data_IF_680218106591
#
_entry.id   IF_680218106591
#
_cell.length_a   1.000
_cell.length_b   1.000
_cell.length_c   1.000
_cell.angle_alpha   90.00
_cell.angle_beta   90.00
_cell.angle_gamma   90.00
#
_symmetry.space_group_name_H-M   'P 1'
#
loop_
_entity.id
_entity.type
_entity.pdbx_description
1 polymer ?
#
# COMPACT_ATOMS: atom_id res chain seq x y z
N UNK A 1 12.97 -25.83 7.58
CA UNK A 1 14.38 -26.70 7.92
C UNK A 1 15.76 -25.90 7.73
N UNK A 2 16.87 -26.57 8.19
CA UNK A 2 18.34 -26.29 8.18
C UNK A 2 18.47 -26.72 6.70
N UNK A 3 19.04 -25.75 6.01
CA UNK A 3 19.58 -26.31 4.75
C UNK A 3 20.61 -25.45 4.62
N UNK A 4 21.93 -25.97 4.30
CA UNK A 4 23.27 -25.38 3.89
C UNK A 4 23.05 -24.47 2.39
N UNK A 5 24.19 -23.84 2.32
CA UNK A 5 24.59 -23.00 0.94
C UNK A 5 24.09 -23.50 -0.15
N UNK A 6 24.04 -24.55 -0.56
CA UNK A 6 24.08 -25.34 -1.78
C UNK A 6 22.86 -25.65 -1.81
N UNK A 7 21.94 -26.03 -1.18
CA UNK A 7 20.72 -25.99 -1.03
C UNK A 7 19.89 -25.24 -2.09
N UNK A 8 21.08 -23.43 -2.06
CA UNK A 8 20.30 -22.08 -2.63
C UNK A 8 20.90 -22.40 -4.40
N UNK A 9 22.09 -23.12 -4.75
CA UNK A 9 22.85 -22.92 -5.42
C UNK A 9 22.56 -22.33 -6.85
N UNK A 10 21.29 -23.61 -7.01
CA UNK A 10 20.46 -22.66 -8.59
C UNK A 10 19.72 -21.24 -8.31
N UNK A 11 18.82 -20.64 -7.12
CA UNK A 11 18.51 -20.00 -7.14
C UNK A 11 19.80 -18.35 -7.18
N UNK A 12 20.69 -18.71 -6.47
CA UNK A 12 21.94 -17.83 -6.72
C UNK A 12 22.44 -17.73 -7.29
N UNK A 13 22.43 -18.84 -8.54
CA UNK A 13 23.08 -18.71 -9.92
C UNK A 13 22.34 -17.78 -10.95
N UNK A 14 21.07 -17.80 -10.84
CA UNK A 14 19.92 -16.99 -11.67
C UNK A 14 19.68 -16.06 -10.73
N UNK A 15 20.22 -15.39 -9.59
CA UNK A 15 20.35 -14.53 -9.20
C UNK A 15 21.51 -13.72 -9.99
N UNK A 16 22.67 -14.37 -9.46
CA UNK A 16 24.20 -13.71 -10.64
C UNK A 16 23.59 -13.40 -11.96
N UNK A 17 23.09 -14.16 -12.69
CA UNK A 17 23.24 -14.23 -14.05
C UNK A 17 22.06 -13.47 -14.47
N UNK A 18 21.01 -12.94 -13.73
CA UNK A 18 19.99 -12.13 -14.22
C UNK A 18 19.96 -10.97 -13.81
N UNK A 19 21.20 -10.53 -12.67
CA UNK A 19 21.37 -9.45 -12.21
C UNK A 19 20.81 -8.76 -11.12
N UNK A 20 20.88 -7.48 -10.51
CA UNK A 20 20.13 -7.43 -9.30
C UNK A 20 18.81 -6.75 -9.80
N UNK A 21 17.73 -7.71 -9.27
CA UNK A 21 16.25 -7.58 -9.30
C UNK A 21 16.11 -5.95 -8.93
N UNK A 22 15.43 -5.44 -9.88
CA UNK A 22 14.58 -3.97 -9.24
C UNK A 22 13.47 -4.22 -9.47
N UNK A 23 12.63 -3.74 -8.45
CA UNK A 23 11.40 -3.74 -8.08
C UNK A 23 10.37 -3.16 -9.41
N UNK A 24 8.81 -3.69 -9.75
CA UNK A 24 8.78 -2.88 -10.53
C UNK A 24 8.40 -1.53 -10.54
N UNK A 25 8.17 -0.94 -11.18
CA UNK A 25 7.66 0.66 -11.45
C UNK A 25 6.39 1.01 -10.50
N UNK A 26 6.52 2.11 -10.15
CA UNK A 26 5.06 2.71 -9.19
C UNK A 26 4.10 3.37 -10.33
N UNK A 27 4.90 3.12 -11.30
CA UNK A 27 4.11 4.36 -13.16
C UNK A 27 4.40 5.77 -12.32
N UNK A 28 5.22 6.18 -11.51
CA UNK A 28 5.80 7.48 -11.64
C UNK A 28 7.52 7.33 -11.37
N UNK A 29 7.83 7.53 -12.74
CA UNK A 29 9.13 7.99 -12.75
C UNK A 29 10.23 8.58 -11.90
N UNK A 30 9.84 9.68 -11.39
CA UNK A 30 10.47 10.26 -10.47
C UNK A 30 10.40 8.94 -8.96
N UNK A 31 9.51 9.09 -8.50
CA UNK A 31 9.45 7.84 -7.29
C UNK A 31 10.25 6.96 -7.91
N UNK A 32 10.32 5.71 -8.51
CA UNK A 32 11.20 4.56 -8.86
C UNK A 32 12.04 5.09 -8.55
N UNK A 33 13.54 5.58 -8.25
CA UNK A 33 14.52 6.26 -7.80
C UNK A 33 14.01 5.51 -6.14
N UNK A 34 13.60 6.07 -5.42
CA UNK A 34 13.43 6.02 -3.99
C UNK A 34 12.40 4.91 -4.04
N UNK A 35 11.58 4.23 -4.25
CA UNK A 35 10.93 3.00 -4.47
C UNK A 35 10.19 2.62 -5.16
N UNK A 36 10.73 1.20 -5.62
CA UNK A 36 10.15 0.21 -6.60
C UNK A 36 9.22 -0.84 -5.89
N UNK A 37 8.65 -1.40 -6.07
CA UNK A 37 7.62 -2.50 -5.82
C UNK A 37 7.88 -3.91 -5.81
N UNK A 38 8.08 -4.77 -4.89
CA UNK A 38 8.36 -6.08 -5.68
C UNK A 38 7.56 -6.64 -4.53
N UNK A 39 6.88 -8.76 -4.79
CA UNK A 39 6.57 -8.95 -3.75
C UNK A 39 7.40 -9.74 -2.94
N UNK A 40 6.38 -10.49 -1.85
CA UNK A 40 7.11 -10.83 -0.51
C UNK A 40 7.57 -9.48 0.77
N UNK A 41 6.82 -8.15 0.28
CA UNK A 41 7.16 -6.75 1.18
C UNK A 41 6.53 -6.40 1.64
N UNK A 42 6.42 -5.65 2.91
CA UNK A 42 5.47 -4.56 3.64
C UNK A 42 6.09 -3.42 3.18
N UNK A 43 4.86 -2.64 2.56
CA UNK A 43 4.99 -1.25 3.07
C UNK A 43 4.09 -0.22 3.87
N UNK A 44 4.77 0.96 4.70
CA UNK A 44 4.15 1.53 5.41
C UNK A 44 4.00 2.46 4.70
N UNK A 45 2.55 3.21 4.84
CA UNK A 45 2.12 4.40 4.49
C UNK A 45 1.88 5.08 5.71
N UNK A 46 2.26 6.65 5.54
CA UNK A 46 1.46 7.11 6.80
C UNK A 46 1.26 9.12 6.10
N UNK A 47 0.83 9.46 6.98
CA UNK A 47 0.62 10.91 6.62
C UNK A 47 -0.25 11.56 7.24
N UNK A 48 -0.77 12.56 7.78
CA UNK A 48 -1.60 13.21 8.01
C UNK A 48 -3.03 13.09 7.52
N UNK A 49 -4.28 13.29 8.54
CA UNK A 49 -5.40 13.34 7.75
C UNK A 49 -5.97 14.29 6.47
N UNK A 50 -6.57 13.64 5.30
CA UNK A 50 -6.50 14.48 3.80
C UNK A 50 -5.21 14.77 3.44
N UNK A 51 -3.88 14.05 3.84
CA UNK A 51 -3.15 14.20 2.93
C UNK A 51 -2.82 13.71 1.44
N UNK A 52 -3.86 12.86 1.24
CA UNK A 52 -4.14 11.99 -0.20
C UNK A 52 -3.83 10.89 -0.39
N UNK A 53 -3.35 10.20 1.01
CA UNK A 53 -2.44 8.60 1.08
C UNK A 53 -3.05 7.87 -0.06
N UNK A 54 -4.83 7.99 0.41
CA UNK A 54 -5.53 6.78 -0.13
C UNK A 54 -5.59 7.09 -1.59
N UNK A 55 -5.32 8.33 -2.21
CA UNK A 55 -5.86 8.58 -3.73
C UNK A 55 -4.52 8.06 -4.13
N UNK A 56 -3.30 8.23 -3.80
CA UNK A 56 -1.62 7.99 -4.14
C UNK A 56 -1.33 6.19 -4.01
N UNK A 57 -1.93 5.48 -3.15
CA UNK A 57 -2.37 4.01 -2.84
C UNK A 57 -3.27 3.50 -3.98
N UNK A 58 -4.29 4.42 -4.61
CA UNK A 58 -5.03 4.10 -5.43
C UNK A 58 -4.45 4.17 -6.59
N UNK A 59 -4.03 4.82 -6.80
CA UNK A 59 -3.24 5.76 -8.56
C UNK A 59 -1.51 4.25 -8.42
N UNK A 60 -1.14 4.39 -7.36
CA UNK A 60 0.09 3.33 -7.85
C UNK A 60 -0.76 1.61 -7.45
N UNK A 61 -1.93 1.43 -7.34
CA UNK A 61 -2.38 0.06 -7.52
C UNK A 61 -3.00 -0.08 -9.25
N UNK A 62 -3.58 1.26 -9.57
CA UNK A 62 -3.85 1.26 -11.08
C UNK A 62 -3.01 1.28 -11.83
N UNK A 63 -1.66 1.94 -11.61
CA UNK A 63 -0.71 1.98 -12.23
C UNK A 63 0.09 0.76 -12.25
N UNK A 64 0.29 -0.12 -11.18
CA UNK A 64 1.05 -1.48 -11.33
C UNK A 64 0.03 -2.52 -12.04
N UNK A 65 -1.39 -2.40 -11.86
CA UNK A 65 -2.56 -3.04 -12.82
C UNK A 65 -2.56 -2.46 -14.45
N UNK A 66 -2.31 -1.41 -14.29
CA UNK A 66 -2.01 -1.09 -16.18
C UNK A 66 -0.80 -1.87 -16.60
N UNK A 67 0.16 -1.12 -16.16
CA UNK A 67 1.82 -1.74 -16.46
C UNK A 67 2.34 -3.27 -16.52
N UNK A 68 1.56 -3.81 -15.15
CA UNK A 68 2.57 -5.21 -15.18
C UNK A 68 1.12 -6.05 -14.62
N UNK A 69 0.16 -5.68 -15.44
CA UNK A 69 -1.49 -6.93 -15.04
C UNK A 69 -1.05 -7.39 -13.17
N UNK A 70 -0.68 -6.46 -12.49
CA UNK A 70 -0.82 -6.70 -10.90
C UNK A 70 -2.41 -6.66 -10.54
N UNK A 71 -3.09 -8.26 -9.65
CA UNK A 71 -3.85 -7.86 -9.29
C UNK A 71 -4.16 -7.53 -7.85
N UNK A 72 -4.84 -6.73 -7.53
CA UNK A 72 -4.65 -6.81 -5.81
C UNK A 72 -6.43 -7.04 -5.06
N UNK A 73 -5.95 -6.91 -3.79
CA UNK A 73 -6.99 -7.07 -2.84
C UNK A 73 -6.67 -5.86 -1.82
N UNK A 74 -8.05 -5.32 -1.78
CA UNK A 74 -8.46 -3.97 -1.36
C UNK A 74 -9.28 -3.62 -0.58
N UNK A 75 -8.69 -3.37 1.44
CA UNK A 75 -9.09 -3.42 2.35
C UNK A 75 -9.16 -1.97 3.02
N UNK A 76 -10.41 -1.12 2.49
CA UNK A 76 -10.52 0.05 2.82
C UNK A 76 -11.90 0.25 3.27
N UNK A 77 -11.73 1.10 4.86
CA UNK A 77 -12.47 1.09 5.97
C UNK A 77 -12.99 2.59 6.22
N UNK A 78 -12.68 3.20 5.27
CA UNK A 78 -12.97 4.63 5.55
C UNK A 78 -13.72 5.10 3.90
N UNK A 79 -13.93 4.53 3.19
CA UNK A 79 -14.99 4.67 1.93
C UNK A 79 -15.93 3.84 1.74
N UNK A 80 -17.45 3.67 1.40
CA UNK A 80 -18.07 2.51 0.80
C UNK A 80 -16.96 2.17 -0.45
N UNK A 81 -17.20 1.32 -1.09
CA UNK A 81 -16.63 0.53 -1.66
C UNK A 81 -16.74 0.91 -3.20
N UNK A 82 -18.21 1.17 -3.28
CA UNK A 82 -18.57 1.93 -4.82
C UNK A 82 -18.31 3.32 -4.89
N UNK A 83 -17.89 4.16 -3.70
CA UNK A 83 -17.32 5.75 -4.21
C UNK A 83 -15.56 5.42 -4.60
N UNK A 84 -15.32 4.10 -3.78
CA UNK A 84 -14.14 3.62 -4.06
C UNK A 84 -13.48 3.47 -5.46
N UNK A 85 -14.99 2.50 -6.07
CA UNK A 85 -14.40 1.75 -7.33
C UNK A 85 -14.97 3.02 -8.39
N UNK A 86 -15.86 4.27 -8.26
CA UNK A 86 -16.47 5.40 -8.72
C UNK A 86 -14.90 6.41 -8.82
N UNK A 87 -14.03 6.43 -7.93
CA UNK A 87 -12.87 7.07 -8.07
C UNK A 87 -11.91 6.49 -8.98
N UNK A 88 -11.26 5.14 -8.60
CA UNK A 88 -10.58 4.47 -9.35
C UNK A 88 -11.04 4.79 -11.04
N UNK A 89 -12.68 4.52 -11.11
CA UNK A 89 -12.87 4.21 -12.48
C UNK A 89 -12.70 5.92 -13.25
N UNK A 90 -12.25 7.26 -12.37
CA UNK A 90 -11.96 8.73 -12.70
C UNK A 90 -10.79 8.77 -13.19
N UNK A 91 -10.13 7.97 -12.04
CA UNK A 91 -8.38 8.03 -12.50
C UNK A 91 -7.73 7.22 -13.45
N UNK A 92 -8.80 6.04 -14.12
CA UNK A 92 -8.48 5.09 -14.75
C UNK A 92 -8.65 6.06 -16.71
N UNK A 93 -10.16 6.53 -16.49
CA UNK A 93 -10.30 7.16 -17.35
C UNK A 93 -9.94 8.86 -17.58
N UNK A 94 -9.75 9.50 -16.45
CA UNK A 94 -9.38 10.68 -16.52
C UNK A 94 -10.81 12.38 -17.33
N UNK A 95 -11.79 11.50 -16.42
CA UNK A 95 -13.01 11.90 -15.92
C UNK A 95 -13.71 11.74 -15.07
N UNK A 96 -14.73 12.62 -14.91
CA UNK A 96 -15.47 12.41 -14.13
C UNK A 96 -16.51 11.23 -14.08
N UNK A 97 -16.60 9.98 -12.90
CA UNK A 97 -17.57 9.38 -12.92
C UNK A 97 -19.31 10.23 -12.62
N UNK A 98 -19.25 11.22 -11.97
CA UNK A 98 -20.37 12.04 -11.76
C UNK A 98 -20.61 12.96 -12.53
N UNK A 99 -22.22 13.49 -12.16
CA UNK A 99 -22.14 14.73 -13.42
C UNK A 99 -21.42 15.84 -13.36
N UNK A 100 -21.52 16.54 -14.72
CA UNK A 100 -20.52 17.38 -15.35
C UNK A 100 -19.93 17.36 -16.58
N UNK A 101 -19.24 18.45 -17.03
CA UNK A 101 -19.01 18.68 -18.27
C UNK A 101 -18.26 17.53 -18.88
N UNK A 102 -17.01 16.93 -18.21
CA UNK A 102 -16.36 16.21 -18.33
C UNK A 102 -16.79 14.84 -17.98
N UNK A 103 -18.22 14.15 -18.10
CA UNK A 103 -18.40 12.88 -17.52
C UNK A 103 -17.68 11.96 -18.43
N UNK A 104 -17.28 11.03 -18.21
CA UNK A 104 -17.24 9.72 -18.59
C UNK A 104 -18.46 9.15 -19.55
N UNK A 105 -18.57 8.65 -20.82
CA UNK A 105 -19.55 8.15 -21.71
C UNK A 105 -19.59 6.72 -20.86
N UNK A 106 -20.55 6.06 -21.13
CA UNK A 106 -21.15 4.82 -20.92
C UNK A 106 -20.07 4.27 -21.25
N UNK A 107 -19.62 3.77 -22.49
CA UNK A 107 -18.94 3.31 -22.78
C UNK A 107 -17.41 3.26 -21.90
N UNK A 108 -17.07 4.73 -22.14
CA UNK A 108 -16.14 4.49 -20.95
C UNK A 108 -16.13 3.82 -19.72
N UNK A 109 -17.31 4.49 -19.18
CA UNK A 109 -17.44 3.98 -17.84
C UNK A 109 -17.82 2.30 -17.61
N UNK A 110 -18.04 1.37 -18.77
CA UNK A 110 -18.02 -0.38 -18.93
C UNK A 110 -17.15 -0.34 -18.98
N UNK A 111 -15.83 0.37 -19.99
CA UNK A 111 -14.64 -0.57 -20.16
C UNK A 111 -14.00 -0.26 -18.56
N UNK A 112 -14.10 1.23 -17.93
CA UNK A 112 -13.18 0.92 -16.60
C UNK A 112 -13.50 -0.14 -15.42
N UNK A 113 -15.11 -0.24 -15.59
CA UNK A 113 -15.28 -0.85 -14.53
C UNK A 113 -15.45 -2.68 -15.04
N UNK A 114 -15.06 -3.20 -16.65
CA UNK A 114 -14.21 -4.44 -16.56
C UNK A 114 -12.96 -4.11 -16.62
N UNK A 115 -12.20 -3.24 -16.10
CA UNK A 115 -10.94 -3.44 -16.04
C UNK A 115 -10.62 -3.61 -14.48
N UNK A 116 -11.27 -3.23 -13.74
CA UNK A 116 -11.18 -3.16 -12.10
C UNK A 116 -11.82 -4.28 -11.91
N UNK A 117 -12.67 -5.00 -12.38
CA UNK A 117 -13.35 -6.06 -11.81
C UNK A 117 -12.32 -7.36 -12.25
N UNK A 118 -11.35 -7.03 -13.07
CA UNK A 118 -10.02 -7.83 -13.92
C UNK A 118 -9.12 -7.70 -12.66
N UNK A 119 -8.90 -6.96 -12.28
CA UNK A 119 -7.29 -6.61 -11.50
C UNK A 119 -7.79 -6.38 -10.05
N UNK A 120 -8.93 -6.47 -9.41
CA UNK A 120 -9.16 -5.73 -8.16
C UNK A 120 -10.23 -6.21 -7.55
N UNK A 121 -10.31 -6.82 -5.99
CA UNK A 121 -11.35 -7.46 -5.20
C UNK A 121 -11.05 -6.66 -3.93
N UNK A 122 -12.39 -6.64 -3.50
CA UNK A 122 -12.69 -5.48 -2.58
C UNK A 122 -12.83 -6.33 -1.30
N UNK A 123 -12.15 -6.27 -0.29
CA UNK A 123 -13.25 -6.52 1.33
C UNK A 123 -14.22 -5.78 1.72
N UNK A 124 -15.67 -6.05 1.69
CA UNK A 124 -16.61 -5.13 2.16
C UNK A 124 -16.95 -5.31 3.26
N UNK A 125 -16.85 -4.18 4.27
CA UNK A 125 -17.08 -4.44 5.85
C UNK A 125 -18.39 -4.31 6.65
N UNK A 126 -19.18 -3.66 5.21
CA UNK A 126 -20.36 -2.81 5.50
C UNK A 126 -21.50 -4.30 5.83
N UNK A 127 -21.10 -5.23 5.44
CA UNK A 127 -22.01 -6.61 5.65
C UNK A 127 -21.58 -7.39 6.87
N UNK A 128 -21.00 -5.86 7.87
CA UNK A 128 -20.41 -6.78 9.53
C UNK A 128 -19.42 -7.96 9.16
N UNK A 129 -18.67 -8.35 8.46
CA UNK A 129 -17.21 -8.60 8.01
C UNK A 129 -16.44 -8.38 9.50
N UNK A 130 -15.98 -9.28 10.14
CA UNK A 130 -14.62 -8.93 11.36
C UNK A 130 -14.06 -7.94 10.65
N UNK A 131 -13.34 -6.92 11.47
CA UNK A 131 -12.29 -5.83 10.77
C UNK A 131 -10.87 -6.52 11.32
N UNK A 132 -10.66 -7.45 12.26
CA UNK A 132 -9.63 -8.21 12.61
C UNK A 132 -8.54 -8.73 11.23
N UNK A 133 -7.12 -8.40 12.18
CA UNK A 133 -6.18 -8.85 10.80
C UNK A 133 -6.09 -10.29 10.24
N UNK A 134 -6.60 -11.35 11.48
CA UNK A 134 -6.82 -12.39 11.00
C UNK A 134 -7.58 -12.86 9.55
N UNK A 135 -8.58 -12.51 9.82
CA UNK A 135 -10.05 -12.67 9.08
C UNK A 135 -9.53 -11.64 7.37
N UNK A 136 -8.49 -10.29 7.67
CA UNK A 136 -8.38 -9.93 6.54
C UNK A 136 -7.12 -11.12 5.94
N UNK A 137 -5.99 -11.35 6.76
CA UNK A 137 -5.48 -12.20 5.56
C UNK A 137 -5.80 -13.41 5.81
N UNK A 138 -7.22 -13.84 5.94
CA UNK A 138 -7.90 -15.07 5.30
C UNK A 138 -8.40 -14.97 4.12
N UNK A 139 -8.99 -13.46 3.94
CA UNK A 139 -9.93 -13.17 3.01
C UNK A 139 -8.46 -12.76 1.35
N UNK A 140 -7.70 -12.20 1.58
CA UNK A 140 -6.57 -12.20 1.03
C UNK A 140 -5.94 -13.03 0.54
N UNK A 141 -5.56 -14.54 1.01
CA UNK A 141 -5.13 -15.23 0.93
C UNK A 141 -5.88 -15.92 0.17
N UNK A 142 -7.54 -16.17 -0.07
CA UNK A 142 -9.17 -16.10 -0.75
C UNK A 142 -8.23 -16.00 -1.87
N UNK A 143 -8.33 -14.71 -1.73
CA UNK A 143 -8.59 -13.69 -3.01
C UNK A 143 -6.87 -14.14 -3.68
N UNK A 144 -5.62 -14.51 -3.67
CA UNK A 144 -4.21 -15.50 -4.19
C UNK A 144 -4.89 -16.00 -4.88
N UNK A 145 -5.85 -17.56 -4.10
CA UNK A 145 -5.93 -18.68 -4.76
C UNK A 145 -7.06 -18.38 -5.96
N UNK A 146 -7.63 -17.58 -5.86
CA UNK A 146 -8.97 -17.35 -7.09
C UNK A 146 -8.57 -16.59 -7.68
N UNK A 147 -8.06 -15.27 -7.87
CA UNK A 147 -7.40 -14.38 -8.94
C UNK A 147 -6.29 -13.77 -8.69
N UNK A 148 -5.23 -14.56 -8.36
CA UNK A 148 -3.69 -14.55 -8.27
C UNK A 148 -2.97 -12.77 -8.17
N UNK A 149 -4.12 -12.70 -7.14
CA UNK A 149 -3.71 -11.11 -6.32
C UNK A 149 -1.62 -10.86 -6.40
N UNK A 150 -1.66 -9.99 -6.16
CA UNK A 150 -0.04 -9.87 -6.28
C UNK A 150 -0.02 -8.60 -5.04
N UNK A 151 -0.89 -7.95 -4.83
CA UNK A 151 -0.87 -6.75 -3.51
C UNK A 151 -1.82 -6.96 -3.17
N UNK A 152 -2.18 -6.60 -1.45
CA UNK A 152 -2.94 -6.16 -0.76
C UNK A 152 -2.67 -4.80 0.03
N UNK A 153 -3.94 -3.91 -0.10
CA UNK A 153 -4.19 -2.60 0.62
C UNK A 153 -4.57 -2.90 2.01
N UNK A 154 -4.21 -2.52 2.83
CA UNK A 154 -4.83 -1.90 4.32
C UNK A 154 -5.33 -0.55 4.44
N UNK A 155 -6.02 0.13 4.64
CA UNK A 155 -6.41 1.50 4.41
C UNK A 155 -7.33 1.99 5.24
N UNK A 156 -7.16 2.66 6.74
CA UNK A 156 -6.12 2.49 7.05
C UNK A 156 -6.64 1.68 8.93
N UNK A 157 -5.12 1.19 9.12
CA UNK A 157 -4.69 0.31 10.60
C UNK A 157 -5.88 1.00 11.40
N UNK A 158 -6.16 2.65 11.68
CA UNK A 158 -7.05 2.98 12.89
C UNK A 158 -8.17 1.96 13.17
N UNK A 159 -8.74 1.61 12.01
CA UNK A 159 -10.65 0.93 11.83
C UNK A 159 -10.09 -1.02 12.10
N UNK A 160 -8.99 -1.10 12.31
CA UNK A 160 -8.37 -2.82 12.55
C UNK A 160 -8.35 -2.88 13.71
N UNK A 161 -9.41 -4.06 14.35
CA UNK A 161 -9.63 -4.56 15.47
C UNK A 161 -8.52 -5.41 16.06
N UNK A 162 -8.23 -4.38 17.13
CA UNK A 162 -6.98 -5.63 17.79
C UNK A 162 -7.16 -6.58 18.41
N UNK A 163 -6.80 -7.67 19.14
CA UNK A 163 -7.47 -8.94 19.84
C UNK A 163 -7.79 -8.06 21.18
N UNK A 164 -8.65 -8.45 22.29
CA UNK A 164 -8.65 -8.07 23.27
C UNK A 164 -7.81 -8.97 24.13
N UNK A 165 -7.08 -8.70 24.90
CA UNK A 165 -6.56 -9.31 26.06
C UNK A 165 -5.09 -8.79 27.17
N UNK A 166 -4.31 -9.15 27.67
CA UNK A 166 -3.26 -9.18 28.55
C UNK A 166 -2.35 -8.51 28.32
N UNK A 167 -1.79 -8.21 26.66
CA UNK A 167 -0.98 -7.66 26.48
C UNK A 167 -1.25 -6.16 25.90
N UNK A 168 -0.01 -5.84 25.75
CA UNK A 168 -0.19 -4.52 25.52
C UNK A 168 -0.39 -3.72 24.14
N UNK A 169 -0.83 -2.63 24.21
CA UNK A 169 -1.47 -2.22 22.44
C UNK A 169 0.32 -2.56 21.40
N UNK A 170 1.29 -2.25 21.97
CA UNK A 170 2.60 -2.02 21.29
C UNK A 170 2.54 -3.60 21.15
N UNK A 171 2.49 -4.80 21.85
CA UNK A 171 2.99 -6.28 21.62
C UNK A 171 2.09 -6.50 20.60
N UNK A 172 0.63 -6.19 20.32
CA UNK A 172 -0.20 -6.46 19.75
C UNK A 172 -0.04 -5.96 17.97
N UNK A 173 0.26 -4.84 17.65
CA UNK A 173 1.18 -4.07 16.85
C UNK A 173 2.21 -4.96 16.02
N UNK A 174 3.18 -5.25 17.05
CA UNK A 174 4.10 -5.75 16.56
C UNK A 174 3.89 -7.03 15.95
N UNK A 175 3.25 -7.87 16.79
CA UNK A 175 2.60 -9.02 16.16
C UNK A 175 1.97 -9.01 15.13
N UNK A 176 0.88 -8.14 14.98
CA UNK A 176 0.31 -7.86 13.54
C UNK A 176 1.54 -7.85 12.31
N UNK A 177 2.16 -6.71 12.16
CA UNK A 177 3.23 -6.24 11.72
C UNK A 177 4.06 -7.50 11.19
N UNK A 178 4.17 -8.45 12.35
CA UNK A 178 5.30 -9.32 11.58
C UNK A 178 4.48 -10.55 11.14
N UNK A 179 2.63 -11.05 11.24
CA UNK A 179 2.32 -11.85 10.82
C UNK A 179 1.70 -11.46 9.30
N UNK A 180 1.75 -9.61 9.17
CA UNK A 180 1.71 -9.08 7.97
C UNK A 180 2.42 -9.82 7.16
N UNK A 181 4.11 -9.40 7.45
CA UNK A 181 5.24 -9.57 6.45
C UNK A 181 5.43 -10.97 6.54
N UNK A 182 5.52 -12.04 7.21
CA UNK A 182 5.36 -13.62 7.06
C UNK A 182 4.46 -13.80 6.16
N UNK A 183 2.99 -13.15 6.01
CA UNK A 183 2.10 -13.08 5.42
C UNK A 183 2.55 -13.17 3.70
N UNK A 184 3.30 -11.73 3.68
CA UNK A 184 3.73 -10.94 2.31
C UNK A 184 4.91 -12.58 1.70
N UNK A 185 5.58 -12.45 2.53
CA UNK A 185 6.54 -13.74 1.35
C UNK A 185 6.20 -14.76 1.68
N UNK A 186 5.29 -15.49 2.07
CA UNK A 186 4.80 -16.91 1.93
C UNK A 186 3.90 -16.98 0.59
N UNK A 187 2.70 -15.60 0.83
CA UNK A 187 2.03 -15.35 -0.17
C UNK A 187 2.35 -14.79 -1.32
N UNK A 188 3.52 -14.47 -1.41
CA UNK A 188 4.29 -13.82 -2.34
C UNK A 188 3.81 -12.54 -3.45
N UNK A 189 3.47 -11.84 -1.97
CA UNK A 189 2.53 -10.64 -2.28
C UNK A 189 2.63 -9.36 -1.70
N UNK A 190 3.03 -7.93 -2.36
CA UNK A 190 3.21 -6.68 -1.57
C UNK A 190 2.00 -6.39 -1.19
N UNK A 191 2.63 -6.12 0.43
CA UNK A 191 1.60 -5.77 1.25
C UNK A 191 1.55 -3.88 1.66
N UNK A 192 0.78 -3.27 1.54
CA UNK A 192 0.77 -1.81 1.90
C UNK A 192 -0.19 -1.51 3.03
N UNK A 193 0.16 -0.70 4.17
CA UNK A 193 -0.75 -0.86 4.87
C UNK A 193 -0.56 0.60 5.73
N UNK A 194 -2.12 1.07 5.37
CA UNK A 194 -1.40 2.72 5.64
C UNK A 194 -2.16 2.82 7.31
N UNK A 195 -1.55 4.15 7.72
CA UNK A 195 -1.02 4.36 9.35
C UNK A 195 -1.77 5.54 9.49
N UNK A 196 -2.44 6.45 10.14
CA UNK A 196 -2.07 7.53 10.54
C UNK A 196 -0.94 8.10 11.65
N UNK A 197 -0.98 9.03 11.68
CA UNK A 197 0.45 9.42 12.83
C UNK A 197 -0.56 10.10 14.15
N UNK A 198 0.41 9.63 15.18
CA UNK A 198 -0.61 10.92 16.28
C UNK A 198 -0.62 12.16 16.32
N UNK A 199 -1.40 12.85 16.58
CA UNK A 199 -1.93 14.22 16.46
C UNK A 199 -0.20 14.97 16.53
N UNK A 200 0.03 15.97 15.58
CA UNK A 200 1.14 16.02 15.20
C UNK A 200 1.52 18.25 15.61
N UNK A 201 2.10 18.24 15.97
CA UNK A 201 1.82 19.72 16.54
C UNK A 201 3.40 20.62 15.50
N UNK A 202 3.26 21.97 15.37
CA UNK A 202 3.92 22.44 14.35
C UNK A 202 5.43 22.38 15.58
N UNK A 203 6.57 22.86 14.97
CA UNK A 203 7.83 23.37 15.13
C UNK A 203 8.17 24.78 15.55
N UNK A 204 8.84 25.06 16.10
CA UNK A 204 9.30 26.61 16.84
C UNK A 204 9.15 27.42 15.59
N UNK A 205 9.28 26.91 14.33
CA UNK A 205 8.92 28.01 12.90
C UNK A 205 7.22 27.75 12.61
N UNK A 206 6.84 26.72 13.18
CA UNK A 206 5.29 26.75 12.81
C UNK A 206 4.87 25.89 11.44
N UNK A 207 5.90 24.96 11.38
CA UNK A 207 6.17 24.53 10.53
C UNK A 207 5.51 22.73 10.76
N UNK A 208 4.59 21.92 10.72
CA UNK A 208 4.23 20.30 11.17
C UNK A 208 5.39 19.91 9.92
N UNK A 209 6.27 19.07 10.90
CA UNK A 209 7.01 17.95 10.02
C UNK A 209 6.44 16.90 9.49
N UNK A 210 6.93 16.54 8.66
CA UNK A 210 6.35 15.43 7.72
C UNK A 210 6.41 14.09 8.47
N UNK A 211 5.35 13.49 8.74
CA UNK A 211 5.65 11.96 10.00
C UNK A 211 6.10 10.79 9.15
N UNK A 212 6.43 10.21 10.06
CA UNK A 212 7.41 9.15 9.78
C UNK A 212 6.78 8.04 10.47
N UNK A 213 7.11 6.72 10.61
CA UNK A 213 6.85 5.58 11.01
C UNK A 213 7.29 5.61 12.71
N UNK A 214 7.99 7.17 13.07
CA UNK A 214 8.15 7.10 14.39
C UNK A 214 6.62 8.10 15.02
N UNK A 215 6.29 8.77 14.61
CA UNK A 215 5.20 9.11 14.20
C UNK A 215 3.85 8.36 14.63
N UNK A 216 3.63 7.21 13.98
CA UNK A 216 2.76 6.86 14.17
C UNK A 216 2.16 5.73 15.62
N UNK A 217 1.09 5.88 15.86
CA UNK A 217 0.36 6.03 17.36
C UNK A 217 1.08 4.52 17.81
N UNK A 218 1.39 4.13 19.22
CA UNK A 218 1.05 2.58 19.52
C UNK A 218 2.41 1.66 19.71
N UNK A 219 2.91 1.63 18.54
CA UNK A 219 4.25 1.23 18.56
C UNK A 219 5.76 1.34 17.93
N UNK A 220 7.08 1.41 18.55
CA UNK A 220 7.77 2.02 17.56
C UNK A 220 8.37 0.55 16.36
N UNK A 221 7.36 -0.39 16.53
CA UNK A 221 7.37 -1.28 15.70
C UNK A 221 7.21 -1.41 13.67
N UNK A 222 6.11 0.58 13.83
CA UNK A 222 5.96 0.54 12.52
C UNK A 222 7.21 1.26 12.17
N UNK A 223 8.12 1.79 12.31
CA UNK A 223 9.29 2.18 11.80
C UNK A 223 10.02 0.93 11.55
N UNK A 224 10.32 -0.15 12.47
CA UNK A 224 11.25 -1.29 12.57
C UNK A 224 10.92 -2.36 11.50
N UNK A 225 9.89 -2.42 11.37
CA UNK A 225 9.46 -4.02 10.72
C UNK A 225 8.83 -3.78 9.08
N UNK A 226 8.43 -3.16 8.63
CA UNK A 226 8.24 -2.63 7.29
C UNK A 226 9.74 -2.98 6.25
N UNK A 227 9.74 -3.23 5.62
CA UNK A 227 10.46 -3.36 4.42
C UNK A 227 10.85 -1.88 3.45
N UNK A 228 9.40 -1.30 3.81
CA UNK A 228 9.62 0.44 3.06
C UNK A 228 8.72 0.93 4.00
N UNK A 229 8.80 2.47 3.75
CA UNK A 229 8.36 3.50 4.91
C UNK A 229 8.27 4.73 3.79
N UNK A 230 6.50 4.93 3.80
CA UNK A 230 6.53 6.52 2.89
C UNK A 230 5.47 7.52 3.84
N UNK A 231 6.06 8.38 3.54
CA UNK A 231 4.78 9.42 3.89
C UNK A 231 4.49 10.56 2.57
N UNK A 232 3.30 10.79 3.04
CA UNK A 232 2.58 11.50 2.57
C UNK A 232 1.76 12.93 2.37
N UNK A 233 2.62 14.05 2.17
CA UNK A 233 2.11 15.18 2.59
C UNK A 233 1.97 16.24 1.45
N UNK A 234 0.11 16.96 1.88
CA UNK A 234 0.02 17.56 0.41
C UNK A 234 0.46 18.87 1.16
N UNK A 235 0.69 19.66 0.03
CA UNK A 235 1.25 21.14 -0.29
C UNK A 235 0.01 22.22 -0.65
N UNK A 236 0.33 23.59 -1.37
CA UNK A 236 -0.43 23.84 -1.74
C UNK A 236 0.29 23.67 -3.49
N UNK A 237 -0.62 23.24 -4.30
CA UNK A 237 -0.28 22.52 -5.61
C UNK A 237 0.34 21.24 -5.92
N UNK A 238 1.26 20.73 -4.83
CA UNK A 238 1.80 19.22 -4.49
C UNK A 238 1.71 18.71 -3.79
N UNK A 239 2.28 17.32 -3.88
CA UNK A 239 2.09 16.28 -3.06
C UNK A 239 3.50 16.02 -3.00
N UNK A 240 4.06 15.91 -1.53
CA UNK A 240 5.12 15.65 -1.22
C UNK A 240 5.61 13.94 -1.07
N UNK A 241 6.02 13.22 -1.32
CA UNK A 241 6.59 11.60 -0.92
C UNK A 241 7.64 12.22 -0.39
N UNK A 242 7.64 11.46 1.01
CA UNK A 242 9.04 11.15 1.49
C UNK A 242 9.37 9.67 1.90
N UNK A 243 10.33 8.84 1.29
CA UNK A 243 10.62 7.62 1.71
C UNK A 243 11.28 7.90 2.94
N UNK A 244 11.33 7.30 3.56
CA UNK A 244 12.42 7.31 5.22
C UNK A 244 12.78 5.99 5.61
N UNK A 245 12.09 5.16 4.35
CA UNK A 245 12.61 3.60 5.14
C UNK A 245 12.97 2.94 3.81
N UNK A 246 13.94 2.01 3.66
CA UNK A 246 14.23 1.50 2.26
C UNK A 246 15.27 0.47 2.54
N UNK A 247 14.77 -0.90 2.85
CA UNK A 247 15.83 -1.62 3.51
C UNK A 247 16.52 -2.22 2.29
N UNK A 248 16.17 -2.44 1.06
CA UNK A 248 16.93 -3.30 -0.03
C UNK A 248 17.06 -2.30 -0.93
N UNK A 249 18.62 -1.71 -1.22
CA UNK A 249 19.55 -0.81 -2.05
C UNK A 249 19.01 -0.62 -3.37
N UNK A 250 18.24 -1.93 -3.90
CA UNK A 250 18.03 -2.32 -5.30
C UNK A 250 16.42 -1.90 -5.51
N UNK A 251 15.83 -2.02 -4.22
CA UNK A 251 14.49 -1.31 -4.42
C UNK A 251 13.93 -0.24 -4.14
N UNK A 252 15.44 1.25 -4.02
CA UNK A 252 15.07 2.22 -3.75
C UNK A 252 15.89 2.92 -2.96
N UNK A 253 15.73 4.24 -2.46
CA UNK A 253 16.81 4.73 -1.54
C UNK A 253 15.70 5.72 -0.62
N UNK A 254 16.35 5.97 0.58
CA UNK A 254 15.22 7.23 1.38
C UNK A 254 15.87 8.71 0.57
N UNK A 255 14.79 9.53 0.55
CA UNK A 255 14.73 10.48 -0.21
C UNK A 255 13.11 11.26 -0.15
N UNK A 256 13.51 12.21 -0.72
CA UNK A 256 11.96 12.98 -0.83
C UNK A 256 12.11 13.63 -2.45
N UNK A 257 10.79 13.37 -3.08
CA UNK A 257 9.96 13.96 -4.29
C UNK A 257 8.82 14.76 -4.27
N UNK A 258 8.81 15.30 -4.74
CA UNK A 258 7.40 16.42 -5.38
C UNK A 258 6.80 15.87 -6.94
N UNK A 259 5.71 15.44 -6.59
CA UNK A 259 4.36 15.34 -7.48
C UNK A 259 3.62 16.64 -7.45
N UNK A 260 3.20 16.64 -9.35
CA UNK A 260 1.91 17.70 -9.40
C UNK A 260 0.82 16.99 -9.06
N UNK A 261 -0.05 17.39 -8.56
CA UNK A 261 -1.74 17.42 -8.22
C UNK A 261 -2.57 17.69 -10.01
N UNK A 262 -2.59 17.13 -10.55
CA UNK A 262 -4.18 17.60 -11.52
C UNK A 262 -5.29 17.24 -11.48
#
# INVERSE_FOLDING_TARGET
GLNDANFYNERLTDLYKGGQFRGISTGFESLDRLYTMSTGMLTTVTGIPSSGKSQFCSQLMLNTAINEDWKWCVCSFENPVEILIATMAEMYVGKSFFEGEDRMSEEERRQALEFIDDHFVFIDHMGGASTDMTSIIELAQSSCLRKGIRGLLIDPFNFVSLPKGETSETNQISKMLTELQLFAKSADIHVIFCAHPHKMYPDSNGKTPIPTGHHISGSASWFAKPDHGISIDRGDGDVTILCWKCRFRWLGEQGMIKLGFD
#
